data_IF_966032642031
#
_entry.id   IF_966032642031
#
_cell.length_a   1.000
_cell.length_b   1.000
_cell.length_c   1.000
_cell.angle_alpha   90.00
_cell.angle_beta   90.00
_cell.angle_gamma   90.00
#
_symmetry.space_group_name_H-M   'P 1'
#
loop_
_entity.id
_entity.type
_entity.pdbx_description
1 polymer ?
#
# COMPACT_ATOMS: atom_id res chain seq x y z
N UNK A 1 -13.81 57.34 -38.32
CA UNK A 1 -13.29 57.04 -37.25
C UNK A 1 -13.52 55.44 -36.79
N UNK A 2 -12.04 54.76 -36.59
CA UNK A 2 -11.46 53.49 -36.56
C UNK A 2 -12.02 52.55 -35.26
N UNK A 3 -12.21 51.55 -35.18
CA UNK A 3 -12.37 50.38 -34.29
C UNK A 3 -11.75 49.37 -35.20
N UNK A 4 -10.53 48.78 -34.73
CA UNK A 4 -10.26 47.08 -35.08
C UNK A 4 -10.28 47.03 -33.89
N UNK A 5 -10.89 46.03 -33.15
CA UNK A 5 -10.54 44.97 -31.91
C UNK A 5 -9.78 43.70 -32.54
N UNK A 6 -8.51 43.51 -31.38
CA UNK A 6 -7.98 42.54 -31.54
C UNK A 6 -8.62 40.86 -31.42
N UNK A 7 -7.92 40.01 -32.16
CA UNK A 7 -7.98 39.01 -32.51
C UNK A 7 -6.63 38.35 -31.94
N UNK A 8 -6.62 37.79 -30.63
CA UNK A 8 -5.46 37.08 -30.25
C UNK A 8 -5.68 35.80 -30.54
N UNK A 9 -5.20 34.81 -31.70
CA UNK A 9 -5.26 33.68 -31.92
C UNK A 9 -4.56 32.44 -30.35
N UNK A 10 -6.07 32.12 -30.08
CA UNK A 10 -5.46 30.73 -28.79
C UNK A 10 -5.10 29.68 -29.73
N UNK A 11 -3.43 29.20 -29.30
CA UNK A 11 -2.74 28.32 -29.45
C UNK A 11 -3.12 26.89 -28.61
N UNK A 12 -3.96 26.41 -28.88
CA UNK A 12 -4.26 25.43 -28.38
C UNK A 12 -3.52 24.41 -28.67
N UNK A 13 -2.84 24.18 -27.71
CA UNK A 13 -1.79 22.86 -27.58
C UNK A 13 -2.40 21.00 -27.39
N UNK A 14 -2.95 20.11 -28.45
CA UNK A 14 -2.88 19.57 -28.18
C UNK A 14 -2.18 18.16 -27.67
N UNK A 15 -2.02 18.04 -26.53
CA UNK A 15 -0.63 16.74 -26.07
C UNK A 15 -2.12 15.50 -25.70
N UNK A 16 -1.53 14.90 -27.09
CA UNK A 16 -2.07 13.65 -27.49
C UNK A 16 -1.00 12.45 -26.37
N UNK A 17 -1.99 12.03 -25.14
CA UNK A 17 -1.47 11.03 -24.53
C UNK A 17 -1.78 9.80 -24.81
N UNK A 18 -0.47 9.35 -25.76
CA UNK A 18 -0.15 7.93 -26.17
C UNK A 18 1.07 7.60 -25.32
N UNK A 19 0.94 7.70 -23.98
CA UNK A 19 2.15 6.98 -23.00
C UNK A 19 2.44 5.76 -22.73
N UNK A 20 2.86 4.55 -23.25
CA UNK A 20 2.60 3.60 -22.85
C UNK A 20 3.48 3.92 -20.98
N UNK A 21 2.70 3.36 -20.44
CA UNK A 21 2.65 3.64 -18.63
C UNK A 21 3.59 2.74 -18.40
N UNK A 22 5.27 2.92 -19.02
CA UNK A 22 5.99 2.18 -18.00
C UNK A 22 5.68 2.61 -16.31
N UNK A 23 5.22 2.05 -15.71
CA UNK A 23 5.03 1.76 -13.92
C UNK A 23 6.26 1.68 -13.76
N UNK A 24 6.47 2.13 -12.71
CA UNK A 24 7.44 2.11 -11.49
C UNK A 24 7.72 0.65 -11.13
N UNK A 25 9.19 0.51 -11.24
CA UNK A 25 9.48 -1.08 -11.11
C UNK A 25 9.10 -2.09 -10.19
N UNK A 26 8.09 -1.39 -9.07
CA UNK A 26 7.80 -2.39 -7.95
C UNK A 26 5.80 -2.50 -7.68
N UNK A 27 5.59 -1.31 -8.61
CA UNK A 27 3.93 -1.78 -8.55
C UNK A 27 3.16 -2.11 -10.50
N UNK A 28 2.62 -2.93 -10.49
CA UNK A 28 1.80 -3.08 -11.16
C UNK A 28 0.30 -3.41 -11.02
N UNK A 29 -0.68 -3.17 -12.45
CA UNK A 29 -1.72 -3.20 -11.68
C UNK A 29 -2.61 -4.25 -11.54
N UNK A 30 -3.10 -4.75 -11.33
CA UNK A 30 -3.94 -6.51 -11.13
C UNK A 30 -4.52 -6.70 -12.29
N UNK A 31 -3.89 -7.70 -12.67
CA UNK A 31 -4.37 -8.39 -13.91
C UNK A 31 -6.02 -8.89 -13.57
N UNK A 32 -6.53 -8.94 -14.87
CA UNK A 32 -8.09 -9.22 -14.70
C UNK A 32 -8.38 -11.01 -14.85
N UNK A 33 -7.59 -11.47 -14.78
CA UNK A 33 -7.60 -13.06 -14.35
C UNK A 33 -8.26 -13.28 -12.82
N UNK A 34 -8.89 -13.82 -13.12
CA UNK A 34 -9.35 -14.67 -11.42
C UNK A 34 -8.87 -15.58 -11.42
N UNK A 35 -8.59 -16.04 -9.33
CA UNK A 35 -7.92 -16.78 -10.13
C UNK A 35 -9.16 -17.53 -8.58
N UNK A 36 -8.66 -18.75 -8.30
CA UNK A 36 -9.64 -19.61 -7.04
C UNK A 36 -9.53 -18.88 -5.77
N UNK A 37 -11.10 -18.28 -5.16
CA UNK A 37 -10.72 -18.00 -3.81
C UNK A 37 -10.15 -19.27 -2.80
N UNK A 38 -9.35 -19.07 -1.96
CA UNK A 38 -8.47 -19.52 -1.04
C UNK A 38 -8.80 -19.30 0.22
N UNK A 39 -9.43 -19.21 0.99
CA UNK A 39 -9.74 -18.38 2.61
C UNK A 39 -8.78 -18.86 3.10
N UNK A 40 -8.11 -17.96 4.47
CA UNK A 40 -7.23 -19.08 5.19
C UNK A 40 -7.84 -19.83 6.74
N UNK A 41 -8.02 -21.24 5.85
CA UNK A 41 -9.31 -21.98 6.75
C UNK A 41 -8.87 -21.87 8.34
N UNK A 42 -7.85 -21.60 8.87
CA UNK A 42 -7.07 -21.83 10.41
C UNK A 42 -7.10 -20.74 10.90
N UNK A 43 -7.48 -19.62 10.37
CA UNK A 43 -7.65 -18.04 10.99
C UNK A 43 -9.25 -17.38 10.87
N UNK A 44 -9.64 -16.84 12.02
CA UNK A 44 -10.92 -16.56 12.18
C UNK A 44 -10.68 -15.26 11.07
N UNK A 45 -11.49 -14.95 10.34
CA UNK A 45 -11.92 -14.17 9.58
C UNK A 45 -12.91 -13.03 10.03
N UNK A 46 -12.49 -11.63 10.48
CA UNK A 46 -13.43 -10.47 10.65
C UNK A 46 -13.90 -9.42 10.45
N UNK A 47 -14.84 -9.19 10.31
CA UNK A 47 -15.11 -7.52 9.79
C UNK A 47 -14.14 -6.45 10.26
N UNK A 48 -13.70 -5.62 9.40
CA UNK A 48 -12.29 -4.41 9.55
C UNK A 48 -13.21 -2.94 9.69
N UNK A 49 -13.08 -2.43 9.74
CA UNK A 49 -13.59 -0.82 10.54
C UNK A 49 -12.44 0.24 10.25
N UNK A 50 -12.67 1.31 10.11
CA UNK A 50 -12.02 2.37 9.56
C UNK A 50 -11.37 2.93 10.48
N UNK A 51 -11.91 2.55 11.49
CA UNK A 51 -11.37 3.27 13.08
C UNK A 51 -9.95 2.28 13.48
N UNK A 52 -10.28 1.14 12.81
CA UNK A 52 -9.32 0.05 13.22
C UNK A 52 -7.94 0.56 12.58
N UNK A 53 -7.96 0.71 11.65
CA UNK A 53 -6.91 1.43 10.55
C UNK A 53 -5.88 2.25 10.81
N UNK A 54 -6.63 3.37 11.60
CA UNK A 54 -6.41 4.57 12.21
C UNK A 54 -5.92 4.34 13.92
N UNK A 55 -5.97 3.44 14.32
CA UNK A 55 -5.95 3.48 15.98
C UNK A 55 -4.18 3.65 15.88
N UNK A 56 -3.99 4.37 17.06
CA UNK A 56 -2.75 4.72 17.39
C UNK A 56 -1.67 3.99 17.70
N UNK A 57 -0.61 3.48 16.90
CA UNK A 57 0.19 2.93 16.86
C UNK A 57 1.23 3.28 17.74
N UNK A 58 1.90 2.70 19.14
CA UNK A 58 2.77 2.77 19.77
C UNK A 58 4.01 2.34 19.10
N UNK A 59 4.78 3.00 19.28
CA UNK A 59 6.13 1.74 18.69
C UNK A 59 6.26 0.82 20.09
N UNK A 60 6.54 -0.40 19.43
CA UNK A 60 7.02 -1.45 20.33
C UNK A 60 8.71 -1.26 21.11
N UNK A 61 8.70 -1.56 22.03
CA UNK A 61 10.01 -1.75 22.76
C UNK A 61 11.34 -2.33 21.75
N UNK A 62 10.45 -3.40 21.34
CA UNK A 62 11.75 -3.85 19.98
C UNK A 62 11.40 -2.66 18.67
N UNK A 63 11.02 -2.34 18.32
CA UNK A 63 10.63 -1.38 17.39
C UNK A 63 11.92 -0.04 17.70
N UNK A 64 11.59 -0.07 18.81
CA UNK A 64 13.03 1.07 19.91
C UNK A 64 14.11 0.82 19.39
N UNK A 65 14.54 -0.87 19.28
CA UNK A 65 15.87 -0.93 19.12
C UNK A 65 16.04 -1.78 17.34
N UNK A 66 15.17 -1.52 17.10
CA UNK A 66 15.04 -2.20 15.09
C UNK A 66 15.64 -0.81 14.69
N UNK A 67 16.78 -0.74 14.59
CA UNK A 67 17.51 0.56 13.62
C UNK A 67 17.53 0.08 12.11
N UNK A 68 17.03 -1.57 11.35
CA UNK A 68 16.78 -1.34 10.15
C UNK A 68 15.34 -1.89 9.88
N UNK A 69 14.62 -1.00 9.52
CA UNK A 69 13.78 -1.04 8.63
C UNK A 69 13.73 0.44 7.84
N UNK A 70 13.86 0.21 6.90
CA UNK A 70 13.97 1.70 5.72
C UNK A 70 14.23 0.32 4.41
N UNK A 71 12.89 1.26 4.06
CA UNK A 71 12.66 1.17 2.18
C UNK A 71 13.25 1.50 1.35
N UNK A 72 13.75 0.66 0.44
CA UNK A 72 14.96 1.37 -0.71
C UNK A 72 14.03 2.12 -1.96
N UNK A 73 12.75 2.07 -2.14
CA UNK A 73 12.07 3.50 -2.57
C UNK A 73 12.49 4.72 -1.60
N UNK A 74 13.18 6.11 -2.50
CA UNK A 74 12.87 7.16 -1.75
C UNK A 74 11.64 7.65 -0.42
N UNK A 75 11.45 7.84 0.42
CA UNK A 75 10.46 7.96 1.34
C UNK A 75 10.04 9.69 1.29
N UNK A 76 9.40 10.12 0.29
CA UNK A 76 8.47 11.33 0.74
C UNK A 76 7.85 11.43 2.22
N UNK A 77 8.50 12.22 3.32
CA UNK A 77 8.25 12.84 4.61
C UNK A 77 7.80 14.15 4.54
N UNK A 78 6.37 14.77 4.61
CA UNK A 78 6.55 16.56 4.60
C UNK A 78 7.17 16.98 3.90
N UNK A 79 6.73 16.34 2.49
CA UNK A 79 7.63 17.43 1.02
C UNK A 79 8.91 17.09 1.13
N UNK A 80 9.25 16.61 2.02
CA UNK A 80 11.16 16.28 1.19
C UNK A 80 11.46 14.71 1.25
N UNK A 81 11.88 14.49 0.48
CA UNK A 81 12.31 12.93 -0.15
C UNK A 81 13.68 12.72 0.70
N UNK A 82 13.69 11.34 1.52
CA UNK A 82 14.76 10.92 2.29
C UNK A 82 15.06 9.59 1.62
N UNK A 83 16.07 9.08 1.54
CA UNK A 83 16.78 7.90 1.53
C UNK A 83 16.65 6.98 2.77
N UNK A 84 17.26 6.08 2.61
CA UNK A 84 16.92 4.87 3.92
C UNK A 84 17.88 5.59 4.76
N UNK A 85 19.08 5.48 4.36
CA UNK A 85 20.07 6.37 5.49
C UNK A 85 19.85 7.27 5.99
N UNK A 86 19.51 8.97 5.63
CA UNK A 86 19.09 9.95 6.02
C UNK A 86 17.71 9.70 7.16
N UNK A 87 16.79 9.11 6.69
CA UNK A 87 15.55 8.50 8.01
C UNK A 87 16.71 7.96 8.83
N UNK A 88 17.16 6.89 9.01
CA UNK A 88 17.95 6.64 10.36
C UNK A 88 19.29 7.68 11.12
N UNK A 89 20.14 8.44 10.22
CA UNK A 89 20.47 9.39 10.84
C UNK A 89 19.73 10.48 11.14
N UNK A 90 18.63 11.07 11.06
CA UNK A 90 17.38 11.74 11.29
C UNK A 90 16.53 11.43 12.75
N UNK A 91 16.42 10.15 12.66
CA UNK A 91 15.92 9.46 13.93
C UNK A 91 14.56 9.10 13.48
N UNK A 92 13.93 9.63 12.29
CA UNK A 92 12.50 9.66 12.02
C UNK A 92 11.78 8.54 12.32
N UNK A 93 11.22 8.06 13.03
CA UNK A 93 9.97 7.11 12.77
C UNK A 93 8.67 7.40 11.99
N UNK A 94 8.53 6.38 11.10
CA UNK A 94 6.80 5.94 10.37
C UNK A 94 6.44 5.11 10.67
N UNK A 95 5.28 5.23 11.58
CA UNK A 95 4.52 4.31 11.43
C UNK A 95 3.30 3.68 10.10
N UNK A 96 3.57 5.07 9.62
CA UNK A 96 2.86 4.48 7.82
C UNK A 96 3.35 5.02 6.96
N UNK A 97 3.37 3.89 6.01
CA UNK A 97 3.93 3.84 4.66
C UNK A 97 2.50 3.74 3.66
N UNK A 98 2.30 4.62 3.06
CA UNK A 98 1.54 4.37 1.48
C UNK A 98 2.28 3.96 -0.10
N UNK A 99 1.43 3.47 -0.08
CA UNK A 99 1.85 3.49 -1.87
C UNK A 99 0.77 2.90 -2.88
N UNK A 100 0.28 4.10 -3.06
CA UNK A 100 -0.73 4.67 -4.08
C UNK A 100 -0.32 4.67 -5.51
N UNK A 101 -0.97 5.09 -6.06
CA UNK A 101 -0.95 5.69 -7.49
C UNK A 101 -0.25 6.88 -7.49
N UNK A 102 -0.27 7.88 -7.04
CA UNK A 102 0.76 9.08 -6.76
C UNK A 102 2.07 8.68 -6.10
N UNK A 103 2.46 7.34 -5.51
CA UNK A 103 3.44 6.85 -5.30
C UNK A 103 4.44 5.95 -6.49
N UNK A 104 3.59 5.49 -6.50
CA UNK A 104 3.95 4.64 -8.29
C UNK A 104 4.71 5.42 -9.13
N UNK A 105 3.79 6.57 -9.50
CA UNK A 105 3.69 7.75 -10.53
C UNK A 105 5.42 8.18 -10.69
N UNK A 106 5.82 8.70 -8.92
CA UNK A 106 7.00 8.87 -8.61
C UNK A 106 8.29 8.04 -8.19
N UNK A 107 7.55 6.54 -8.17
CA UNK A 107 8.86 6.26 -7.89
C UNK A 107 9.60 5.75 -6.49
N UNK A 108 8.01 6.38 -5.22
CA UNK A 108 8.22 6.31 -4.14
C UNK A 108 7.82 5.65 -3.03
N UNK A 109 8.15 5.72 -1.83
CA UNK A 109 7.22 5.50 -1.00
C UNK A 109 6.45 6.70 -0.15
N UNK A 110 5.51 7.04 0.22
CA UNK A 110 4.98 8.12 1.23
C UNK A 110 5.04 7.47 2.80
N UNK A 111 5.68 8.12 3.33
CA UNK A 111 5.55 8.32 5.07
C UNK A 111 5.08 9.07 5.67
N UNK A 112 4.22 8.54 6.26
CA UNK A 112 3.63 9.35 7.65
C UNK A 112 4.01 9.39 9.30
N UNK A 113 3.90 10.09 9.87
CA UNK A 113 4.52 9.75 11.35
C UNK A 113 3.71 9.56 12.70
N UNK A 114 1.75 9.86 11.88
CA UNK A 114 1.29 9.91 13.05
C UNK A 114 -0.03 9.63 11.78
N UNK A 115 -1.19 9.46 12.74
CA UNK A 115 -2.59 8.56 11.58
C UNK A 115 -2.88 10.10 11.52
N UNK A 116 -2.96 11.13 11.84
CA UNK A 116 -3.40 12.75 11.52
C UNK A 116 -2.78 12.92 10.82
N UNK A 117 -1.76 13.11 9.93
CA UNK A 117 -0.77 13.40 8.88
C UNK A 117 -1.38 12.93 7.82
N UNK A 118 -1.45 11.03 7.98
CA UNK A 118 -2.15 10.26 6.70
C UNK A 118 -3.77 10.21 6.80
N UNK A 119 -4.64 10.84 7.45
CA UNK A 119 -5.30 10.82 7.63
C UNK A 119 -6.06 12.37 6.40
N UNK A 120 -5.05 13.41 6.63
CA UNK A 120 -5.31 14.53 5.93
C UNK A 120 -4.87 14.43 4.56
N UNK A 121 -3.89 13.40 4.09
CA UNK A 121 -3.36 13.04 3.12
C UNK A 121 -4.78 12.50 2.21
N UNK A 122 -5.21 11.54 2.87
CA UNK A 122 -6.29 10.44 2.40
C UNK A 122 -7.48 11.57 2.01
N UNK A 123 -7.74 12.51 2.69
CA UNK A 123 -8.91 13.75 2.66
C UNK A 123 -8.72 14.31 1.51
N UNK A 124 -7.50 14.93 1.48
CA UNK A 124 -7.18 15.95 0.32
C UNK A 124 -7.01 14.92 -0.84
N UNK A 125 -6.83 13.86 -1.37
CA UNK A 125 -6.72 12.64 -2.47
C UNK A 125 -7.99 12.20 -2.58
N UNK A 126 -8.65 12.42 -2.14
CA UNK A 126 -10.04 11.66 -2.28
C UNK A 126 -9.76 10.06 -1.85
N UNK A 127 -9.00 9.64 -1.16
CA UNK A 127 -8.36 8.36 -1.42
C UNK A 127 -9.09 7.92 0.56
N UNK A 128 -10.11 8.37 1.12
CA UNK A 128 -10.17 8.28 2.27
C UNK A 128 -10.94 6.24 2.53
N UNK A 129 -10.65 5.44 3.17
CA UNK A 129 -10.75 3.98 3.24
C UNK A 129 -12.22 4.03 3.59
N UNK A 130 -13.16 2.69 3.08
CA UNK A 130 -14.41 2.54 3.57
C UNK A 130 -14.92 1.66 4.15
N UNK A 131 -15.65 1.34 5.07
CA UNK A 131 -16.76 0.24 5.46
C UNK A 131 -17.50 -0.44 4.93
N UNK A 132 -17.93 0.48 3.98
CA UNK A 132 -19.05 -0.21 3.38
C UNK A 132 -18.71 0.13 1.87
N UNK A 133 -19.19 -1.10 0.99
CA UNK A 133 -19.25 -1.08 -0.60
C UNK A 133 -19.72 0.52 -0.85
N UNK A 134 -18.81 1.35 -2.05
CA UNK A 134 -19.30 2.20 -2.64
C UNK A 134 -20.55 1.94 -3.00
N UNK A 135 -21.62 2.32 -3.29
CA UNK A 135 -23.05 2.05 -4.03
C UNK A 135 -22.92 1.64 -5.88
N UNK A 136 -21.88 1.92 -6.60
CA UNK A 136 -21.32 2.13 -7.87
C UNK A 136 -20.84 0.55 -7.78
N UNK A 137 -20.11 0.30 -6.58
CA UNK A 137 -19.23 -1.31 -6.20
C UNK A 137 -19.83 -2.47 -6.02
N UNK A 138 -20.51 -2.22 -5.16
CA UNK A 138 -21.41 -3.22 -4.33
C UNK A 138 -22.03 -4.58 -5.16
N UNK A 139 -23.00 -4.70 -5.92
CA UNK A 139 -22.77 -6.02 -6.52
C UNK A 139 -22.14 -6.34 -7.61
N UNK A 140 -21.43 -5.97 -8.26
CA UNK A 140 -20.31 -6.27 -9.35
C UNK A 140 -19.16 -6.75 -8.33
N UNK A 141 -18.96 -5.77 -7.11
CA UNK A 141 -17.84 -6.62 -6.20
C UNK A 141 -17.89 -7.60 -5.49
N UNK A 142 -19.04 -8.23 -5.06
CA UNK A 142 -19.62 -9.11 -4.63
C UNK A 142 -18.79 -10.62 -5.37
N UNK A 143 -18.78 -10.30 -6.78
CA UNK A 143 -18.28 -11.26 -7.65
C UNK A 143 -17.09 -11.36 -8.06
N UNK A 144 -16.22 -10.48 -7.61
CA UNK A 144 -15.12 -10.06 -8.38
C UNK A 144 -13.73 -10.61 -7.59
N UNK A 145 -12.70 -10.08 -7.99
CA UNK A 145 -11.50 -11.46 -7.51
C UNK A 145 -11.25 -9.86 -6.14
N UNK A 146 -10.65 -11.23 -4.97
CA UNK A 146 -10.31 -10.77 -3.46
C UNK A 146 -9.11 -10.41 -3.98
N UNK A 147 -8.50 -10.06 -2.69
CA UNK A 147 -6.77 -9.21 -2.38
C UNK A 147 -6.59 -10.61 -2.15
N UNK A 148 -5.19 -10.85 -3.16
CA UNK A 148 -4.07 -12.33 -2.96
C UNK A 148 -2.90 -11.61 -2.02
N UNK A 149 -2.30 -12.75 -1.32
CA UNK A 149 -1.67 -12.57 -0.55
C UNK A 149 -0.40 -13.97 -0.81
N UNK A 150 0.49 -13.93 -1.34
CA UNK A 150 1.54 -15.37 -1.83
C UNK A 150 2.67 -15.20 -0.95
N UNK A 151 3.52 -16.41 -0.45
CA UNK A 151 4.37 -16.29 0.13
C UNK A 151 5.45 -16.58 -0.34
N UNK A 152 5.86 -16.54 -1.83
CA UNK A 152 6.87 -15.91 -2.94
C UNK A 152 6.99 -15.01 -3.28
N UNK A 153 8.20 -14.63 -3.63
CA UNK A 153 7.76 -13.44 -4.53
C UNK A 153 7.11 -13.47 -6.10
N UNK A 154 6.88 -12.41 -6.72
CA UNK A 154 6.52 -12.49 -8.15
C UNK A 154 4.79 -13.75 -8.65
N UNK A 155 4.00 -13.23 -7.08
CA UNK A 155 2.85 -14.07 -7.06
C UNK A 155 3.01 -15.37 -7.25
N UNK A 156 4.04 -15.96 -6.95
CA UNK A 156 4.36 -17.90 -6.70
C UNK A 156 4.36 -18.21 -5.40
N UNK A 157 4.23 -19.51 -5.25
CA UNK A 157 3.87 -20.51 -4.08
C UNK A 157 2.50 -20.63 -3.40
N UNK A 158 2.32 -20.86 -2.10
CA UNK A 158 1.21 -20.70 -2.12
C UNK A 158 0.25 -19.59 -1.79
N UNK A 159 -0.88 -19.24 -1.52
CA UNK A 159 -1.54 -18.21 -1.24
C UNK A 159 -2.88 -18.10 -0.64
N UNK A 160 -3.23 -17.39 0.10
CA UNK A 160 -4.56 -17.06 0.59
C UNK A 160 -5.48 -15.42 -0.08
N UNK A 161 -6.55 -15.61 0.03
CA UNK A 161 -7.19 -14.14 -0.57
C UNK A 161 -8.55 -13.80 0.74
N UNK A 162 -8.39 -12.88 0.51
CA UNK A 162 -9.12 -12.52 1.41
C UNK A 162 -10.05 -10.95 0.84
N UNK A 163 -11.74 -10.91 1.34
CA UNK A 163 -12.33 -9.47 0.63
C UNK A 163 -12.03 -8.27 1.62
N UNK A 164 -12.37 -7.62 0.46
CA UNK A 164 -13.69 -6.12 1.00
C UNK A 164 -13.74 -6.21 1.96
N UNK A 165 -13.94 -5.60 2.83
CA UNK A 165 -14.71 -5.49 4.53
C UNK A 165 -14.31 -6.21 5.90
N UNK A 166 -13.25 -7.33 5.13
CA UNK A 166 -12.97 -8.16 6.36
C UNK A 166 -11.05 -7.71 6.42
N UNK A 167 -10.84 -8.52 7.60
CA UNK A 167 -9.43 -8.79 8.01
C UNK A 167 -9.51 -10.13 8.84
N UNK A 168 -7.75 -10.42 8.70
CA UNK A 168 -7.55 -11.21 9.90
C UNK A 168 -6.63 -10.90 11.13
N UNK A 169 -6.44 -10.34 11.96
CA UNK A 169 -5.66 -10.11 13.44
C UNK A 169 -5.04 -10.92 13.79
N UNK A 170 -4.69 -12.10 13.24
CA UNK A 170 -3.37 -12.84 13.22
C UNK A 170 -3.24 -14.11 12.10
N UNK A 171 -2.17 -13.96 11.41
CA UNK A 171 -2.09 -14.91 10.23
C UNK A 171 -1.94 -16.43 10.40
N UNK A 172 -1.60 -16.75 11.66
CA UNK A 172 -0.99 -18.14 12.14
C UNK A 172 -0.43 -18.65 11.38
N UNK A 173 0.03 -19.73 10.83
CA UNK A 173 1.19 -20.57 9.80
C UNK A 173 1.69 -19.74 9.08
N UNK A 174 0.91 -18.52 8.49
CA UNK A 174 0.93 -17.41 7.74
C UNK A 174 1.84 -16.30 8.14
N UNK A 175 2.03 -16.14 9.78
CA UNK A 175 2.74 -15.38 10.33
C UNK A 175 4.37 -14.54 9.52
N UNK A 176 4.48 -13.73 9.19
CA UNK A 176 6.22 -13.66 8.71
C UNK A 176 6.19 -14.19 7.22
N UNK A 177 5.09 -14.97 6.24
CA UNK A 177 5.17 -14.88 4.94
C UNK A 177 4.88 -14.41 4.00
N UNK A 178 3.52 -12.93 3.98
CA UNK A 178 3.72 -12.29 2.55
C UNK A 178 5.07 -12.07 1.68
N UNK A 179 5.34 -12.67 0.67
CA UNK A 179 6.55 -11.85 -0.07
C UNK A 179 5.96 -11.40 -1.53
N UNK A 180 4.75 -11.32 -1.76
CA UNK A 180 4.02 -10.39 -2.76
C UNK A 180 2.54 -10.59 -2.31
N UNK A 181 1.64 -9.42 -3.46
CA UNK A 181 0.12 -9.36 -2.82
C UNK A 181 -0.30 -8.79 -4.11
N UNK A 182 -1.33 -9.10 -4.39
CA UNK A 182 -2.48 -8.76 -5.55
C UNK A 182 -3.67 -7.73 -5.22
N UNK A 183 -3.61 -6.30 -4.23
CA UNK A 183 -4.73 -5.81 -3.91
C UNK A 183 -6.07 -6.33 -5.09
N UNK A 184 -7.14 -5.72 -4.76
CA UNK A 184 -8.67 -5.74 -5.60
C UNK A 184 -9.00 -4.74 -5.84
N UNK A 185 -9.26 -5.26 -7.43
CA UNK A 185 -10.38 -3.87 -7.70
C UNK A 185 -11.05 -3.38 -7.39
N UNK A 186 -11.87 -3.73 -6.30
CA UNK A 186 -13.47 -3.69 -5.74
C UNK A 186 -13.13 -3.33 -4.07
N UNK A 187 -11.79 -2.66 -3.63
CA UNK A 187 -11.46 -2.09 -2.92
C UNK A 187 -11.10 -0.83 -2.64
N UNK A 188 -10.88 -0.10 -1.55
CA UNK A 188 -9.94 1.35 -1.53
C UNK A 188 -8.61 0.72 -1.44
N UNK A 189 -8.75 -0.12 -0.74
CA UNK A 189 -7.54 -0.08 0.47
C UNK A 189 -7.01 -1.65 1.11
N UNK A 190 -5.73 -2.18 0.54
CA UNK A 190 -5.51 -3.46 1.23
C UNK A 190 -4.05 -2.70 2.47
N UNK A 191 -4.20 -3.35 3.99
CA UNK A 191 -3.54 -2.77 4.52
C UNK A 191 -2.35 -3.94 5.27
N UNK A 192 -1.17 -4.03 5.45
CA UNK A 192 -0.38 -4.79 6.02
C UNK A 192 -0.06 -4.41 7.22
N UNK A 193 -0.24 -5.14 8.51
CA UNK A 193 0.85 -4.18 9.52
C UNK A 193 1.26 -5.83 10.39
N UNK A 194 2.26 -4.85 11.11
CA UNK A 194 3.66 -6.39 11.20
C UNK A 194 3.31 -7.00 12.58
N UNK A 195 2.80 -6.34 13.41
CA UNK A 195 2.05 -7.31 14.47
C UNK A 195 0.82 -7.89 14.77
N UNK A 196 0.03 -8.95 15.36
CA UNK A 196 -1.19 -9.45 15.39
C UNK A 196 -2.01 -8.06 15.98
N UNK A 197 -3.59 -8.21 16.14
CA UNK A 197 -4.40 -7.61 15.95
C UNK A 197 -3.98 -5.98 15.29
N UNK A 198 -3.57 -6.11 14.18
CA UNK A 198 -3.53 -4.94 13.61
C UNK A 198 -2.78 -3.47 14.28
N UNK A 199 -1.36 -4.40 14.88
CA UNK A 199 -0.20 -3.17 15.54
C UNK A 199 0.62 -3.05 14.89
N UNK A 200 1.79 -1.76 15.24
CA UNK A 200 3.06 -2.01 14.57
C UNK A 200 2.69 -1.04 13.14
N UNK A 201 3.79 -1.24 11.89
CA UNK A 201 4.02 -0.50 11.32
C UNK A 201 2.61 -0.78 10.22
N UNK A 202 2.45 -0.49 9.55
CA UNK A 202 1.23 -0.29 8.33
C UNK A 202 1.78 -0.21 7.60
N UNK A 203 1.41 -0.76 5.86
CA UNK A 203 1.56 -0.65 4.36
C UNK A 203 0.53 -0.37 4.27
N UNK A 204 -0.12 0.63 3.52
CA UNK A 204 -1.17 0.54 2.89
C UNK A 204 -0.89 0.83 1.21
N UNK A 205 -1.46 -0.02 0.75
CA UNK A 205 -1.49 -0.27 -0.96
C UNK A 205 -2.92 -0.25 -1.33
N UNK A 206 -2.48 0.54 -1.90
CA UNK A 206 -3.99 1.71 -3.10
C UNK A 206 -4.67 0.37 -3.69
N UNK A 207 -6.02 0.86 -4.37
CA UNK A 207 -7.31 0.19 -4.83
C UNK A 207 -6.58 -0.27 -5.98
N UNK A 208 -6.61 -1.46 -6.65
CA UNK A 208 -6.12 -2.01 -7.53
C UNK A 208 -4.72 -2.47 -8.50
N UNK A 209 -3.79 -1.96 -7.62
CA UNK A 209 -2.36 -2.49 -7.28
C UNK A 209 -1.85 -3.73 -7.07
N UNK A 210 -0.72 -4.62 -7.36
CA UNK A 210 -0.02 -5.40 -6.85
C UNK A 210 1.31 -5.14 -6.82
N UNK A 211 2.06 -5.81 -5.54
CA UNK A 211 3.02 -5.66 -5.00
C UNK A 211 3.62 -7.01 -5.72
N UNK A 212 4.71 -6.85 -6.63
CA UNK A 212 5.04 -8.07 -6.94
C UNK A 212 6.32 -9.27 -6.13
N UNK A 213 7.16 -8.05 -5.04
CA UNK A 213 8.09 -8.18 -4.72
C UNK A 213 7.98 -7.20 -3.07
N UNK A 214 7.36 -7.43 -1.94
CA UNK A 214 7.42 -6.35 -1.10
C UNK A 214 9.29 -6.58 -0.59
N UNK A 215 9.87 -7.29 -1.09
CA UNK A 215 11.13 -7.11 -0.70
C UNK A 215 12.05 -5.78 -1.69
N UNK A 216 11.00 -5.77 -2.72
CA UNK A 216 12.13 -4.46 -3.57
C UNK A 216 12.22 -3.08 -2.88
N UNK A 217 11.51 -3.28 -1.43
CA UNK A 217 11.80 -2.63 -0.53
C UNK A 217 12.73 -2.56 0.62
N UNK A 218 13.99 -3.75 -0.39
CA UNK A 218 15.65 -3.86 0.29
C UNK A 218 16.94 -3.06 -0.26
N UNK A 219 18.00 -2.44 1.05
CA UNK A 219 19.18 -2.12 0.81
C UNK A 219 20.11 -3.59 0.20
N UNK A 220 20.75 -2.70 -0.11
CA UNK A 220 22.27 -3.91 -0.15
C UNK A 220 23.77 -2.60 -0.47
N UNK A 221 24.51 -3.05 -0.30
CA UNK A 221 25.47 -3.89 0.47
C UNK A 221 26.13 -3.79 1.98
N UNK A 222 26.68 -4.54 2.94
CA UNK A 222 27.76 -5.04 3.58
C UNK A 222 27.70 -6.62 3.94
N UNK A 223 26.07 -7.06 4.92
CA UNK A 223 26.02 -7.86 6.05
C UNK A 223 24.62 -8.40 6.01
N UNK A 224 24.52 -9.89 5.53
CA UNK A 224 23.60 -10.21 5.18
C UNK A 224 22.84 -10.99 6.14
N UNK A 225 22.47 -11.18 7.15
CA UNK A 225 22.18 -11.75 8.37
C UNK A 225 20.82 -11.33 9.26
N UNK A 226 20.79 -9.84 9.16
CA UNK A 226 19.66 -10.06 9.70
C UNK A 226 18.31 -8.61 9.17
N UNK A 227 18.26 -8.12 8.20
CA UNK A 227 17.64 -7.49 7.81
C UNK A 227 15.68 -7.39 7.71
N UNK A 228 15.29 -6.33 8.53
CA UNK A 228 13.93 -6.21 7.93
C UNK A 228 13.46 -5.60 6.83
N UNK A 229 12.56 -6.16 6.12
CA UNK A 229 11.87 -5.62 5.17
C UNK A 229 10.03 -5.64 5.31
N UNK A 230 9.21 -5.09 4.51
CA UNK A 230 8.00 -5.55 4.16
C UNK A 230 7.43 -7.05 3.73
N UNK A 231 8.85 -7.66 3.42
CA UNK A 231 8.65 -8.90 2.43
C UNK A 231 8.84 -9.82 4.52
N UNK A 232 8.05 -10.72 4.20
CA UNK A 232 8.05 -11.64 5.66
C UNK A 232 8.09 -10.89 6.71
N UNK A 233 7.24 -9.87 6.71
CA UNK A 233 6.75 -9.08 8.20
C UNK A 233 5.57 -8.71 8.15
N UNK A 234 4.16 -9.37 7.72
CA UNK A 234 2.88 -9.04 8.07
C UNK A 234 2.54 -10.42 9.23
N UNK A 235 2.07 -9.40 9.85
CA UNK A 235 1.36 -10.52 11.17
C UNK A 235 -0.33 -10.40 11.04
N UNK A 236 -0.85 -9.40 10.76
CA UNK A 236 -2.17 -9.12 10.14
C UNK A 236 -2.18 -8.52 9.07
N UNK A 237 -3.89 -8.59 8.71
CA UNK A 237 -4.04 -7.95 7.33
C UNK A 237 -5.82 -7.39 7.50
N UNK A 238 -6.02 -6.23 6.69
CA UNK A 238 -7.64 -5.65 6.19
C UNK A 238 -7.92 -5.24 4.70
N UNK A 239 -8.51 -5.37 4.21
CA UNK A 239 -9.28 -4.88 3.10
C UNK A 239 -10.37 -4.31 3.33
N UNK A 240 -10.43 -3.30 2.44
CA UNK A 240 -11.45 -1.76 3.05
C UNK A 240 -12.28 -1.76 1.84
N UNK A 241 -13.45 -1.73 2.09
CA UNK A 241 -14.43 -1.14 0.47
C UNK A 241 -13.94 0.37 -0.23
#
# INVERSE_FOLDING_TARGET
MTFKKKLLGTLVLAISVTGSQALASSMEPVPEQEFEELPLQEVETQPVTVDMAFREVKPSDEQAKDDEFLPDLPVLVDGKLYSAEELEKSGIKLPHYVLDSNAAEQDILLGFRDAESLKLYLEKTGQMPSDEPQEKSALPCWFRPPAYFYDGAYYTGRYFSLRPGFGHASLGVWDNRISSTRGTRCGSWTLLTEFPNFQGRRLWLGRGWAVPNLSSYRVYPYFWFFRQTWNNRASSVMVFW
#
